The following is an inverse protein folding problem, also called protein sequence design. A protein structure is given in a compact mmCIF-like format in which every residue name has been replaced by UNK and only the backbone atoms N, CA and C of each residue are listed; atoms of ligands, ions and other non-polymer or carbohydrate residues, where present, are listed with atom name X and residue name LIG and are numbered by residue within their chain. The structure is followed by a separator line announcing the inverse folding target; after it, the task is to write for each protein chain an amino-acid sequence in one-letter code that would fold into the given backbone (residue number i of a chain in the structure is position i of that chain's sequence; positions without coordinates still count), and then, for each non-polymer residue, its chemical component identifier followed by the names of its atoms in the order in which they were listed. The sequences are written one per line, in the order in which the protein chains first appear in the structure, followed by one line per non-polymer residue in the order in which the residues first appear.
data_IF_614368267068
#
_entry.id   IF_614368267068
#
_cell.length_a   1.000
_cell.length_b   1.000
_cell.length_c   1.000
_cell.angle_alpha   90.00
_cell.angle_beta   90.00
_cell.angle_gamma   90.00
#
_symmetry.space_group_name_H-M   'P 1'
#
loop_
_entity.id
_entity.type
_entity.pdbx_description
1 polymer ?
#
# COMPACT_ATOMS: atom_id res chain seq x y z
N UNK A 1 -20.91 -27.58 -6.09
CA UNK A 1 -21.28 -25.94 -7.47
C UNK A 1 -20.29 -25.20 -6.59
N UNK A 2 -19.49 -24.53 -7.71
CA UNK A 2 -18.79 -23.66 -7.07
C UNK A 2 -18.85 -22.14 -7.72
N UNK A 3 -19.50 -21.34 -6.83
CA UNK A 3 -19.92 -19.87 -7.48
C UNK A 3 -18.70 -19.63 -7.98
N UNK A 4 -18.94 -19.05 -8.93
CA UNK A 4 -17.91 -17.83 -9.71
C UNK A 4 -17.36 -16.81 -8.98
N UNK A 5 -16.26 -17.22 -8.56
CA UNK A 5 -15.55 -15.93 -8.18
C UNK A 5 -15.11 -14.45 -8.35
N UNK A 6 -15.95 -14.06 -7.90
CA UNK A 6 -16.37 -12.20 -8.25
C UNK A 6 -14.41 -11.70 -7.51
N UNK A 7 -14.18 -11.68 -8.89
CA UNK A 7 -13.20 -11.11 -9.18
C UNK A 7 -12.67 -10.26 -8.06
N UNK A 8 -11.34 -9.89 -6.89
CA UNK A 8 -11.07 -9.46 -6.26
C UNK A 8 -11.14 -7.92 -6.89
N UNK A 9 -10.58 -7.60 -8.18
CA UNK A 9 -11.14 -6.09 -8.72
C UNK A 9 -12.03 -5.44 -8.70
N UNK A 10 -13.31 -6.24 -8.47
CA UNK A 10 -14.80 -5.54 -8.80
C UNK A 10 -15.00 -5.03 -7.16
N UNK A 11 -15.21 -3.73 -7.53
CA UNK A 11 -15.38 -2.51 -6.77
C UNK A 11 -14.28 -1.82 -5.68
N UNK A 12 -13.09 -1.72 -6.00
CA UNK A 12 -11.95 -0.79 -5.55
C UNK A 12 -11.43 0.53 -6.45
N UNK A 13 -11.23 1.36 -5.60
CA UNK A 13 -10.50 2.75 -6.25
C UNK A 13 -9.31 2.01 -6.45
N UNK A 14 -8.26 1.85 -7.25
CA UNK A 14 -7.19 2.07 -7.46
C UNK A 14 -6.29 3.02 -6.50
N UNK A 15 -6.40 3.99 -7.33
CA UNK A 15 -5.93 5.59 -6.54
C UNK A 15 -6.81 6.42 -6.24
N UNK A 16 -7.44 6.43 -5.00
CA UNK A 16 -7.97 7.16 -4.21
C UNK A 16 -7.48 8.16 -3.03
N UNK A 17 -7.90 9.37 -3.26
CA UNK A 17 -7.82 10.75 -2.67
C UNK A 17 -7.01 10.19 -0.58
N UNK A 18 -8.04 9.14 -0.42
CA UNK A 18 -7.88 8.79 1.11
C UNK A 18 -6.68 7.71 0.63
N UNK A 19 -5.81 6.70 0.25
CA UNK A 19 -4.97 6.12 -0.37
C UNK A 19 -3.73 7.07 -0.39
N UNK A 20 -4.02 7.96 -1.05
CA UNK A 20 -3.01 8.85 -1.74
C UNK A 20 -2.58 9.89 0.02
N UNK A 21 -3.26 10.14 0.43
CA UNK A 21 -3.74 11.02 1.71
C UNK A 21 -2.74 10.26 2.81
N UNK A 22 -3.16 9.01 2.90
CA UNK A 22 -2.50 7.95 3.66
C UNK A 22 -0.94 8.11 3.75
N UNK A 23 -0.56 7.29 2.46
CA UNK A 23 0.61 7.04 1.83
C UNK A 23 1.42 8.53 1.89
N UNK A 24 0.84 9.49 1.88
CA UNK A 24 1.98 10.97 2.71
C UNK A 24 1.69 11.36 3.90
N UNK A 25 0.91 10.20 4.39
CA UNK A 25 1.66 10.59 6.26
C UNK A 25 2.54 9.62 6.68
N UNK A 26 2.67 8.66 5.47
CA UNK A 26 3.39 7.56 6.14
C UNK A 26 5.01 7.90 5.70
N UNK A 27 4.98 8.36 4.55
CA UNK A 27 6.18 7.99 3.28
C UNK A 27 6.75 9.66 4.00
N UNK A 28 6.12 10.29 3.96
CA UNK A 28 6.38 11.87 3.89
C UNK A 28 6.22 12.13 2.12
N UNK A 29 6.27 13.69 1.97
CA UNK A 29 6.63 14.00 0.65
C UNK A 29 7.58 14.75 0.53
N UNK A 30 8.72 14.77 -0.01
CA UNK A 30 9.96 15.71 -0.32
C UNK A 30 9.81 16.40 -1.76
N UNK A 31 9.61 17.42 -2.12
CA UNK A 31 9.34 17.43 -3.90
C UNK A 31 11.29 18.19 -4.29
N UNK A 32 11.84 18.38 -3.44
CA UNK A 32 13.29 18.38 -3.71
C UNK A 32 14.09 17.07 -3.73
N UNK A 33 14.51 16.37 -5.16
CA UNK A 33 15.34 15.22 -5.04
C UNK A 33 16.24 15.24 -4.74
N UNK A 34 16.92 14.40 -4.01
CA UNK A 34 17.60 14.03 -2.86
C UNK A 34 18.53 12.75 -3.52
N UNK A 35 19.54 12.61 -2.79
CA UNK A 35 20.28 11.38 -2.92
C UNK A 35 20.22 10.58 -1.90
N UNK A 36 19.07 9.66 -1.62
CA UNK A 36 18.97 8.76 -0.85
C UNK A 36 19.87 7.70 -0.14
N UNK A 37 20.88 8.03 0.77
CA UNK A 37 21.99 7.62 1.51
C UNK A 37 21.64 5.94 2.16
N UNK A 38 20.09 5.88 2.59
CA UNK A 38 19.66 5.02 2.89
C UNK A 38 19.39 3.42 1.85
N UNK A 39 19.53 4.20 0.68
CA UNK A 39 18.80 3.66 -0.26
C UNK A 39 20.37 3.73 -1.57
N UNK A 40 21.73 3.62 -1.17
CA UNK A 40 23.16 3.82 -1.70
C UNK A 40 22.80 4.77 -2.57
N UNK A 41 22.61 5.88 -2.34
CA UNK A 41 22.52 7.13 -3.33
C UNK A 41 21.67 7.24 -4.11
N UNK A 42 20.94 6.61 -4.50
CA UNK A 42 19.67 6.40 -5.24
C UNK A 42 19.04 7.99 -5.80
N UNK A 43 18.70 8.61 -6.61
CA UNK A 43 17.97 9.89 -6.71
C UNK A 43 16.64 9.67 -6.26
N UNK A 44 15.91 10.07 -5.23
CA UNK A 44 14.79 9.97 -4.80
C UNK A 44 13.64 11.19 -4.46
N UNK A 45 12.35 11.51 -5.18
CA UNK A 45 11.58 12.40 -4.89
C UNK A 45 10.12 11.91 -4.38
N UNK A 46 9.54 13.64 -4.02
CA UNK A 46 8.45 13.14 -3.21
C UNK A 46 7.97 12.05 -2.58
N UNK A 47 7.34 10.88 -2.44
CA UNK A 47 6.61 10.16 -1.43
C UNK A 47 7.47 8.85 -1.17
N UNK A 48 8.79 9.44 -2.06
CA UNK A 48 10.06 7.63 -2.29
C UNK A 48 10.04 7.25 -3.42
N UNK A 49 9.33 8.22 -4.14
CA UNK A 49 9.50 7.61 -5.81
C UNK A 49 10.84 8.24 -6.31
N UNK A 50 11.81 6.41 -7.14
CA UNK A 50 13.06 6.72 -7.86
C UNK A 50 12.16 6.14 -9.16
N UNK A 51 13.03 6.75 -10.01
CA UNK A 51 13.28 6.41 -11.58
C UNK A 51 14.18 6.64 -12.51
N UNK A 52 14.55 6.72 -13.73
CA UNK A 52 15.54 6.94 -14.41
C UNK A 52 15.06 8.67 -15.06
N UNK A 53 14.29 8.84 -14.91
CA UNK A 53 13.57 10.82 -14.73
C UNK A 53 13.92 11.54 -14.02
N UNK A 54 14.22 11.05 -12.54
CA UNK A 54 14.72 11.80 -11.23
C UNK A 54 16.47 11.76 -11.01
N UNK A 55 16.65 13.23 -11.10
CA UNK A 55 17.67 13.67 -11.11
C UNK A 55 18.02 14.81 -9.85
N UNK A 56 19.01 14.48 -9.48
CA UNK A 56 19.50 14.77 -7.95
C UNK A 56 19.22 16.43 -8.28
N UNK A 57 19.15 17.31 -7.37
CA UNK A 57 18.98 18.91 -7.29
C UNK A 57 17.57 19.30 -8.47
N UNK A 58 17.02 18.73 -8.93
CA UNK A 58 15.51 19.05 -9.56
C UNK A 58 14.82 19.14 -8.13
N UNK A 59 13.63 19.89 -8.24
CA UNK A 59 12.61 20.19 -7.62
C UNK A 59 10.84 20.11 -7.91
N UNK A 60 10.37 19.19 -7.77
CA UNK A 60 9.23 19.21 -8.80
C UNK A 60 7.98 19.25 -7.75
N UNK A 61 7.14 20.00 -8.75
CA UNK A 61 5.30 20.59 -8.52
C UNK A 61 4.76 19.52 -7.38
N UNK A 62 3.82 20.14 -7.03
CA UNK A 62 2.91 19.08 -6.09
C UNK A 62 2.12 18.23 -7.08
N UNK A 63 1.83 19.13 -8.54
CA UNK A 63 0.80 18.25 -9.47
C UNK A 63 1.91 17.18 -9.57
N UNK A 64 3.20 17.69 -10.13
CA UNK A 64 4.04 16.45 -10.61
C UNK A 64 4.37 15.12 -9.26
N UNK A 65 4.21 15.51 -8.30
CA UNK A 65 4.61 14.70 -7.18
C UNK A 65 2.88 13.91 -6.83
N UNK A 66 2.24 14.74 -6.85
CA UNK A 66 0.84 13.88 -7.14
C UNK A 66 0.45 12.77 -8.39
N UNK A 67 1.22 13.11 -9.34
CA UNK A 67 0.79 12.34 -10.84
C UNK A 67 1.91 11.23 -10.44
N UNK A 68 2.96 11.22 -9.99
CA UNK A 68 3.91 10.24 -10.04
C UNK A 68 2.98 9.19 -8.73
N UNK A 69 2.79 9.68 -7.89
CA UNK A 69 2.77 8.45 -6.71
C UNK A 69 1.31 7.89 -6.90
N UNK A 70 0.44 8.45 -8.20
CA UNK A 70 -0.89 7.93 -8.90
C UNK A 70 -0.15 6.91 -9.79
N UNK A 71 0.57 7.05 -10.13
CA UNK A 71 1.50 5.99 -10.95
C UNK A 71 2.05 4.69 -10.05
N UNK A 72 2.42 5.40 -9.12
CA UNK A 72 3.02 4.16 -8.32
C UNK A 72 2.09 2.96 -7.56
N UNK A 73 1.40 4.21 -6.93
CA UNK A 73 -0.28 3.18 -6.02
C UNK A 73 -0.64 2.44 -7.50
N UNK A 74 -0.94 2.58 -8.45
CA UNK A 74 -1.15 1.59 -9.38
C UNK A 74 -0.18 0.29 -10.36
N UNK A 75 0.93 0.83 -10.09
CA UNK A 75 2.18 -0.40 -10.41
C UNK A 75 1.67 -1.33 -8.78
N UNK A 76 1.62 -0.65 -7.43
CA UNK A 76 2.03 -2.11 -6.45
C UNK A 76 0.42 -2.46 -6.23
N UNK A 77 -0.76 -1.40 -6.11
CA UNK A 77 -2.41 -1.75 -6.14
C UNK A 77 -2.51 -2.92 -6.83
N UNK A 78 -2.11 -2.63 -8.03
CA UNK A 78 -2.44 -3.78 -9.71
C UNK A 78 -1.56 -5.13 -8.89
N UNK A 79 -0.43 -4.74 -8.38
CA UNK A 79 0.57 -5.93 -8.14
C UNK A 79 0.09 -6.74 -7.03
N UNK A 80 -0.57 -6.07 -6.47
CA UNK A 80 -1.14 -7.08 -5.04
C UNK A 80 -2.27 -7.42 -5.37
N UNK A 81 -3.51 -7.00 -6.46
CA UNK A 81 -4.45 -7.64 -6.50
C UNK A 81 -4.23 -8.60 -7.63
N UNK A 82 -3.15 -8.97 -8.32
CA UNK A 82 -2.90 -9.83 -9.24
C UNK A 82 -2.80 -11.16 -8.02
N UNK A 83 -2.41 -11.37 -6.96
CA UNK A 83 -2.15 -12.04 -6.27
C UNK A 83 -3.28 -12.51 -4.88
N UNK A 84 -4.12 -11.79 -5.03
CA UNK A 84 -5.68 -11.26 -4.51
C UNK A 84 -7.00 -11.94 -5.03
N UNK A 85 -7.06 -13.28 -4.55
CA UNK A 85 -8.01 -14.01 -5.06
C UNK A 85 -9.66 -13.96 -4.43
N UNK A 86 -9.62 -12.88 -3.72
CA UNK A 86 -11.15 -13.21 -3.01
C UNK A 86 -12.25 -11.61 -2.56
N UNK A 87 -13.44 -11.10 -2.77
CA UNK A 87 -13.00 -9.67 -2.60
C UNK A 87 -12.44 -8.92 -1.81
N UNK A 88 -11.60 -7.75 -1.45
CA UNK A 88 -11.68 -7.30 -0.15
C UNK A 88 -12.70 -5.34 -0.54
N UNK A 89 -12.65 -5.16 0.60
CA UNK A 89 -13.41 -3.76 0.71
C UNK A 89 -12.24 -2.39 0.44
N UNK A 90 -12.94 -1.48 -0.06
CA UNK A 90 -11.93 0.09 -0.04
C UNK A 90 -10.76 -0.01 1.17
N UNK A 91 -11.12 0.02 2.32
CA UNK A 91 -10.20 -0.06 3.37
C UNK A 91 -9.13 -1.00 3.78
N UNK A 92 -9.15 -2.49 3.48
CA UNK A 92 -8.61 -3.52 3.22
C UNK A 92 -7.95 -3.28 1.71
N UNK A 93 -8.24 -2.63 0.81
CA UNK A 93 -7.07 -2.62 -0.24
C UNK A 93 -6.07 -1.32 -0.27
N UNK A 94 -6.86 -0.16 0.41
CA UNK A 94 -5.77 0.85 0.94
C UNK A 94 -4.92 0.36 1.82
N UNK A 95 -5.44 -0.53 3.03
CA UNK A 95 -4.12 -0.40 3.91
C UNK A 95 -3.06 -1.35 3.30
N UNK A 96 -3.12 -2.87 3.09
CA UNK A 96 -2.99 -3.30 2.25
C UNK A 96 -1.06 -3.18 0.91
N UNK A 97 -2.37 -1.77 0.29
CA UNK A 97 -0.97 -1.11 -1.31
C UNK A 97 -0.26 -0.02 -0.14
N UNK A 98 -0.94 0.50 1.14
CA UNK A 98 0.31 1.07 1.38
C UNK A 98 1.00 0.02 2.10
N UNK A 99 0.83 -0.90 2.87
CA UNK A 99 1.77 -1.51 3.34
C UNK A 99 2.77 -2.79 2.14
N UNK A 100 2.22 -2.92 1.62
CA UNK A 100 2.72 -3.45 -0.17
C UNK A 100 3.98 -2.61 -0.82
N UNK A 101 3.44 -1.02 -0.50
CA UNK A 101 4.54 0.22 -0.94
C UNK A 101 5.74 0.10 0.01
N UNK A 102 5.77 -0.58 0.70
CA UNK A 102 6.74 -0.57 1.95
C UNK A 102 7.61 -1.42 1.38
N UNK A 103 7.29 -2.74 1.66
CA UNK A 103 7.44 -4.18 2.22
C UNK A 103 8.04 -5.04 0.19
N UNK A 104 7.13 -4.16 -0.26
CA UNK A 104 7.26 -4.98 -1.92
C UNK A 104 6.12 -5.35 -2.23
N UNK A 105 5.46 -5.99 -3.38
CA UNK A 105 4.65 -6.58 -4.02
C UNK A 105 4.93 -8.05 -3.90
N UNK A 106 6.39 -8.33 -3.93
CA UNK A 106 6.87 -9.77 -3.97
C UNK A 106 6.64 -10.36 -2.62
N UNK A 107 7.23 -9.75 -1.68
CA UNK A 107 6.90 -10.02 -0.44
C UNK A 107 5.80 -9.87 -0.05
N UNK A 108 4.64 -8.87 -0.49
CA UNK A 108 3.68 -9.02 -0.18
C UNK A 108 2.68 -10.07 -0.66
N UNK A 109 2.85 -10.79 -1.61
CA UNK A 109 2.22 -11.65 -2.26
C UNK A 109 2.84 -13.20 -1.57
N UNK A 110 3.72 -13.10 -1.28
CA UNK A 110 4.40 -14.17 -0.79
C UNK A 110 4.01 -14.43 1.09
N UNK A 111 3.67 -13.78 1.43
CA UNK A 111 3.13 -13.17 2.94
C UNK A 111 2.09 -14.36 3.56
N UNK A 112 2.41 -14.72 4.59
CA UNK A 112 0.79 -15.50 5.19
C UNK A 112 -0.20 -14.42 5.39
N UNK A 113 0.02 -13.16 5.49
CA UNK A 113 -0.97 -12.01 5.44
C UNK A 113 -1.98 -12.80 4.19
N UNK A 114 -1.67 -12.25 2.96
CA UNK A 114 -2.17 -12.83 1.81
C UNK A 114 -2.60 -14.05 1.60
N UNK A 115 -1.84 -14.97 2.09
CA UNK A 115 -2.60 -16.62 2.32
C UNK A 115 -4.23 -16.58 3.29
N UNK A 116 -3.99 -15.99 4.76
CA UNK A 116 -4.87 -15.73 5.03
C UNK A 116 -6.30 -14.90 4.71
N UNK A 117 -6.01 -13.37 3.97
CA UNK A 117 -6.85 -13.15 3.21
C UNK A 117 -7.32 -14.03 2.21
N UNK A 118 -6.69 -14.73 1.19
CA UNK A 118 -7.43 -15.39 0.19
C UNK A 118 -8.03 -16.61 0.61
N UNK A 119 -8.17 -16.69 1.75
CA UNK A 119 -9.14 -17.97 2.51
C UNK A 119 -10.03 -16.79 3.35
N UNK A 120 -10.60 -15.98 2.83
CA UNK A 120 -11.35 -14.63 3.45
C UNK A 120 -11.74 -14.57 4.99
N UNK A 121 -10.31 -15.20 5.91
CA UNK A 121 -9.71 -14.71 7.13
C UNK A 121 -9.09 -13.11 7.55
N UNK A 122 -10.16 -12.20 6.64
CA UNK A 122 -9.82 -10.68 6.83
C UNK A 122 -9.13 -10.22 8.48
N UNK A 123 -9.68 -10.50 9.58
CA UNK A 123 -9.03 -9.91 10.13
C UNK A 123 -8.15 -10.59 10.34
N UNK A 124 -7.84 -12.10 11.17
CA UNK A 124 -6.78 -12.79 11.16
C UNK A 124 -5.52 -12.43 9.81
N UNK A 125 -5.90 -11.68 8.46
CA UNK A 125 -5.10 -11.37 7.56
C UNK A 125 -4.75 -10.07 8.23
N UNK A 126 -5.45 -8.91 8.53
CA UNK A 126 -5.09 -7.70 8.89
C UNK A 126 -4.10 -7.77 10.06
N UNK A 127 -4.51 -8.41 11.10
CA UNK A 127 -3.50 -8.93 12.65
C UNK A 127 -2.17 -8.93 12.16
N UNK A 128 -1.63 -9.31 10.88
CA UNK A 128 -0.45 -10.53 10.23
C UNK A 128 0.48 -9.03 9.94
N UNK A 129 -0.29 -8.11 9.83
CA UNK A 129 0.57 -6.67 9.69
C UNK A 129 1.63 -6.48 10.82
N UNK A 130 1.39 -6.73 11.89
CA UNK A 130 1.93 -6.17 13.22
C UNK A 130 3.32 -7.05 13.39
N UNK A 131 3.31 -8.44 12.33
CA UNK A 131 4.76 -8.60 12.41
C UNK A 131 5.52 -8.21 11.15
N UNK A 132 5.49 -7.24 10.42
CA UNK A 132 6.15 -6.44 9.66
C UNK A 132 6.66 -5.07 10.00
N UNK A 133 6.95 -5.20 11.55
CA UNK A 133 7.43 -4.28 12.06
C UNK A 133 9.41 -4.37 12.17
N UNK A 134 9.56 -5.46 11.74
CA UNK A 134 11.66 -5.50 12.02
C UNK A 134 12.16 -5.55 10.75
N UNK A 135 13.42 -4.34 11.08
CA UNK A 135 14.57 -4.61 10.36
C UNK A 135 15.67 -4.90 11.00
N UNK A 136 16.62 -5.49 10.33
CA UNK A 136 17.77 -6.02 11.06
C UNK A 136 17.37 -7.51 12.26
N UNK A 137 16.63 -7.54 11.95
CA UNK A 137 16.27 -8.38 13.06
C UNK A 137 15.24 -8.00 14.22
N UNK A 138 15.22 -6.53 14.45
CA UNK A 138 14.84 -5.97 15.78
C UNK A 138 13.83 -5.18 15.25
N UNK A 139 12.69 -4.47 15.97
CA UNK A 139 11.61 -4.28 16.06
C UNK A 139 11.92 -2.73 15.72
N UNK A 140 11.96 -2.04 14.93
CA UNK A 140 11.43 -0.69 14.90
C UNK A 140 10.24 0.31 15.16
N UNK A 141 10.49 0.94 16.40
CA UNK A 141 8.89 1.81 16.54
C UNK A 141 8.43 2.76 15.59
N UNK A 142 9.15 3.17 14.44
CA UNK A 142 8.45 3.75 13.06
C UNK A 142 7.99 2.79 12.77
N UNK A 143 8.23 1.40 12.16
CA UNK A 143 7.63 0.69 11.68
C UNK A 143 6.37 0.14 12.07
N UNK A 144 6.38 -0.20 13.46
CA UNK A 144 5.68 -0.72 14.16
C UNK A 144 4.11 0.35 14.37
N UNK A 145 4.27 1.68 14.08
CA UNK A 145 3.29 2.49 14.71
C UNK A 145 2.90 2.51 13.19
N UNK A 146 3.03 2.43 12.08
CA UNK A 146 2.71 2.07 10.16
C UNK A 146 2.27 0.95 10.63
N UNK A 147 2.48 -0.49 11.19
CA UNK A 147 1.62 -1.71 10.92
C UNK A 147 0.57 -1.44 12.05
N UNK A 148 0.48 -0.42 12.86
CA UNK A 148 -0.64 -0.20 13.70
C UNK A 148 -1.67 0.74 12.87
N UNK A 149 -1.55 1.40 12.22
CA UNK A 149 -2.31 2.42 11.28
C UNK A 149 -2.66 2.00 10.37
N UNK A 150 -2.07 1.11 8.99
CA UNK A 150 -2.45 0.00 8.19
C UNK A 150 -3.43 -0.96 9.20
N UNK A 151 -3.03 -1.72 9.66
CA UNK A 151 -4.43 -2.53 10.71
C UNK A 151 -5.45 -1.90 11.34
N UNK A 152 -5.63 -0.86 11.47
CA UNK A 152 -6.82 0.04 11.84
C UNK A 152 -7.49 -0.03 10.58
N UNK A 153 -6.96 0.77 9.69
CA UNK A 153 -7.42 0.86 8.59
C UNK A 153 -8.23 -0.57 7.88
N UNK A 154 -7.49 -1.31 8.13
CA UNK A 154 -7.74 -2.51 6.94
C UNK A 154 -8.83 -3.60 7.88
N UNK A 155 -8.98 -3.07 8.98
CA UNK A 155 -10.38 -3.94 10.25
C UNK A 155 -10.96 -2.58 9.77
N UNK A 156 -11.46 -1.72 9.72
CA UNK A 156 -12.28 -1.08 9.05
C UNK A 156 -13.42 -1.67 8.12
N UNK A 157 -14.74 -1.86 8.82
CA UNK A 157 -16.01 -2.13 7.48
C UNK A 157 -15.80 -0.82 6.57
N UNK A 158 -16.57 -1.09 5.25
CA UNK A 158 -16.99 -0.21 4.67
C UNK A 158 -18.59 -0.43 4.52
N UNK A 159 -19.45 0.86 4.59
CA UNK A 159 -20.43 0.60 4.52
C UNK A 159 -21.00 0.50 3.02
N UNK A 160 -21.92 -1.11 2.74
CA UNK A 160 -21.72 -1.17 1.53
C UNK A 160 -23.46 -0.41 1.89
N UNK A 161 -24.10 0.68 1.00
CA UNK A 161 -25.21 1.00 0.94
C UNK A 161 -26.15 0.19 0.28
N UNK A 162 -26.96 -0.79 1.33
CA UNK A 162 -28.05 -1.68 0.48
C UNK A 162 -28.69 -0.71 -0.41
N UNK A 163 -28.64 -0.86 -1.94
CA UNK A 163 -29.47 -1.02 -2.41
C UNK A 163 -31.12 -1.22 -2.09
N UNK A 164 -32.35 -0.10 -1.51
CA UNK A 164 -33.07 -0.05 -1.64
C UNK A 164 -34.23 -0.96 -2.89
N UNK A 165 -34.40 -2.51 -2.58
CA UNK A 165 -35.29 -2.71 -3.99
C UNK A 165 -36.40 -2.23 -3.46
#
# INVERSE_FOLDING_TARGET
MIAPSKSAKAGVVVASLALMSFLGLLEGNNPAVYADKLAYNVPTVCNGHTGPEVKVGDVWTKAQCDAILIQDIEKHGEGLLSCITVPINQNQYEALTAWSFNVGVGAACGSTLVKLLNQAQYASACNQLLRWDRAGGVVVRGLHNRRVAERELCLKPVLVEKAIA
#
